data_IF_782251105924
#
_entry.id   IF_782251105924
#
_cell.length_a   1.000
_cell.length_b   1.000
_cell.length_c   1.000
_cell.angle_alpha   90.00
_cell.angle_beta   90.00
_cell.angle_gamma   90.00
#
_symmetry.space_group_name_H-M   'P 1'
#
loop_
_entity.id
_entity.type
_entity.pdbx_description
1 polymer ?
#
# COMPACT_ATOMS: atom_id res chain seq x y z
N UNK A 1 -10.22 27.64 -19.26
CA UNK A 1 -10.07 26.08 -19.31
C UNK A 1 -10.32 25.46 -18.04
N UNK A 2 -11.10 24.68 -17.71
CA UNK A 2 -11.81 23.67 -16.16
C UNK A 2 -10.43 23.10 -16.44
N UNK A 3 -9.27 23.09 -15.08
CA UNK A 3 -8.20 22.18 -15.01
C UNK A 3 -8.67 20.87 -15.74
N UNK A 4 -7.80 20.14 -16.78
CA UNK A 4 -8.16 18.79 -16.95
C UNK A 4 -7.69 17.78 -15.95
N UNK A 5 -8.40 17.49 -15.57
CA UNK A 5 -7.94 16.70 -14.35
C UNK A 5 -7.19 15.50 -14.89
N UNK A 6 -6.28 15.30 -13.95
CA UNK A 6 -4.92 13.99 -14.85
C UNK A 6 -5.50 12.60 -14.92
N UNK A 7 -5.33 12.29 -15.83
CA UNK A 7 -6.10 11.02 -16.37
C UNK A 7 -5.20 9.88 -15.68
N UNK A 8 -5.46 9.04 -14.78
CA UNK A 8 -4.52 7.71 -14.15
C UNK A 8 -5.23 6.42 -14.97
N UNK A 9 -4.65 5.25 -15.07
CA UNK A 9 -4.84 4.43 -15.81
C UNK A 9 -6.03 3.61 -15.15
N UNK A 10 -6.96 2.54 -15.85
CA UNK A 10 -8.09 2.29 -15.09
C UNK A 10 -7.60 1.31 -14.55
N UNK A 11 -6.57 0.14 -14.48
CA UNK A 11 -6.04 -0.94 -13.72
C UNK A 11 -5.12 -0.35 -12.75
N UNK A 12 -4.51 0.66 -12.43
CA UNK A 12 -4.19 1.39 -11.69
C UNK A 12 -4.55 1.51 -10.73
N UNK A 13 -5.90 2.07 -11.21
CA UNK A 13 -7.14 2.98 -9.96
C UNK A 13 -7.71 1.67 -9.20
N UNK A 14 -8.25 0.54 -10.06
CA UNK A 14 -8.71 -0.96 -9.63
C UNK A 14 -7.81 -1.21 -8.42
N UNK A 15 -6.58 -1.40 -8.86
CA UNK A 15 -5.58 -2.31 -8.35
C UNK A 15 -5.11 -1.23 -7.04
N UNK A 16 -4.74 0.05 -6.97
CA UNK A 16 -4.60 0.92 -5.68
C UNK A 16 -5.57 0.82 -4.62
N UNK A 17 -6.82 0.95 -5.40
CA UNK A 17 -8.22 1.01 -4.95
C UNK A 17 -8.67 0.04 -3.79
N UNK A 18 -8.60 -1.06 -4.32
CA UNK A 18 -8.41 -2.73 -3.67
C UNK A 18 -7.94 -2.67 -2.50
N UNK A 19 -6.44 -2.53 -2.78
CA UNK A 19 -4.85 -2.93 -1.94
C UNK A 19 -5.28 -1.81 -0.58
N UNK A 20 -5.64 -0.63 -1.24
CA UNK A 20 -6.08 0.51 0.10
C UNK A 20 -7.34 -0.11 0.82
N UNK A 21 -7.97 -0.35 0.40
CA UNK A 21 -9.28 -0.66 1.10
C UNK A 21 -8.76 -1.73 1.83
N UNK A 22 -8.31 -2.88 1.43
CA UNK A 22 -7.69 -3.96 2.56
C UNK A 22 -6.60 -3.42 3.04
N UNK A 23 -5.85 -2.74 2.78
CA UNK A 23 -5.15 -2.16 4.22
C UNK A 23 -5.29 -1.70 4.88
N UNK A 24 -6.22 -1.07 4.98
CA UNK A 24 -7.38 0.03 5.72
C UNK A 24 -7.46 -1.00 6.65
N UNK A 25 -8.47 -1.48 6.23
CA UNK A 25 -9.51 -2.84 6.83
C UNK A 25 -7.73 -3.97 7.94
N UNK A 26 -6.88 -4.21 7.47
CA UNK A 26 -6.16 -5.36 7.88
C UNK A 26 -5.32 -4.36 9.06
N UNK A 27 -5.48 -2.71 9.01
CA UNK A 27 -4.81 -1.89 10.24
C UNK A 27 -5.64 -1.62 11.46
N UNK A 28 -6.94 -1.63 11.07
CA UNK A 28 -8.11 -1.61 11.85
C UNK A 28 -8.58 -2.52 12.39
N UNK A 29 -8.15 -3.66 11.93
CA UNK A 29 -8.17 -5.31 12.64
C UNK A 29 -6.92 -5.37 12.95
N UNK A 30 -5.58 -4.74 12.55
CA UNK A 30 -4.43 -5.41 13.26
C UNK A 30 -4.86 -4.31 14.93
N UNK A 31 -4.81 -3.42 14.73
CA UNK A 31 -4.98 -2.18 15.95
C UNK A 31 -5.97 -2.82 16.92
N UNK A 32 -7.02 -3.63 16.47
CA UNK A 32 -7.98 -4.09 17.40
C UNK A 32 -7.29 -5.52 17.77
N UNK A 33 -6.43 -6.36 17.16
CA UNK A 33 -5.35 -7.40 17.85
C UNK A 33 -5.07 -7.00 18.77
N UNK A 34 -4.39 -5.56 18.54
CA UNK A 34 -3.02 -5.03 19.92
C UNK A 34 -3.30 -4.53 20.61
N UNK A 35 -4.54 -4.30 20.59
CA UNK A 35 -5.29 -3.64 21.86
C UNK A 35 -6.06 -4.45 22.78
N UNK A 36 -6.62 -5.57 22.08
CA UNK A 36 -6.58 -6.96 22.79
C UNK A 36 -5.70 -7.21 23.70
N UNK A 37 -4.40 -7.58 23.02
CA UNK A 37 -3.66 -8.79 23.49
C UNK A 37 -2.07 -8.06 23.84
N UNK A 38 -1.96 -6.65 23.37
CA UNK A 38 -0.61 -6.34 23.56
C UNK A 38 -0.50 -4.83 24.50
N UNK A 39 -0.79 -4.02 23.72
CA UNK A 39 -1.30 -2.54 24.59
C UNK A 39 -0.26 -1.82 25.27
N UNK A 40 1.36 -2.29 24.99
CA UNK A 40 2.39 -2.09 25.67
C UNK A 40 2.84 -0.74 25.41
N UNK A 41 2.36 -0.04 24.30
CA UNK A 41 2.66 1.25 24.00
C UNK A 41 1.20 2.07 23.94
N UNK A 42 0.33 1.89 24.57
CA UNK A 42 -0.80 2.60 24.95
C UNK A 42 -1.94 1.71 23.96
N UNK A 43 -3.18 1.68 25.07
CA UNK A 43 -4.10 1.31 24.68
C UNK A 43 -5.71 1.93 24.86
N UNK A 44 -6.37 1.89 23.59
CA UNK A 44 -7.62 2.32 23.43
C UNK A 44 -8.74 1.93 24.54
N UNK A 45 -8.85 0.64 24.75
CA UNK A 45 -9.75 -0.40 25.27
C UNK A 45 -11.12 -0.19 24.41
N UNK A 46 -11.13 -0.32 23.33
CA UNK A 46 -11.86 -0.37 22.09
C UNK A 46 -12.83 -2.15 22.69
N UNK A 47 -11.62 -2.86 22.97
CA UNK A 47 -12.23 -4.34 22.47
C UNK A 47 -11.39 -4.97 24.07
N UNK A 48 -11.79 -6.14 24.07
CA UNK A 48 -11.55 -7.26 25.17
C UNK A 48 -10.57 -8.22 24.73
N UNK A 49 -9.65 -9.02 25.08
CA UNK A 49 -9.27 -10.18 24.96
C UNK A 49 -10.31 -11.16 23.95
N UNK A 50 -9.50 -11.23 22.59
CA UNK A 50 -10.79 -11.70 21.40
C UNK A 50 -9.95 -12.06 20.47
N UNK A 51 -9.76 -13.35 19.94
CA UNK A 51 -9.22 -14.15 19.58
C UNK A 51 -9.89 -14.32 18.28
N UNK A 52 -10.91 -14.62 17.75
CA UNK A 52 -11.71 -14.11 16.65
C UNK A 52 -10.88 -12.56 15.95
N UNK A 53 -10.86 -11.32 16.76
CA UNK A 53 -10.17 -10.29 15.68
C UNK A 53 -8.68 -10.82 15.23
N UNK A 54 -7.93 -12.22 15.34
CA UNK A 54 -6.28 -12.45 14.37
C UNK A 54 -6.82 -13.25 13.65
N UNK A 55 -8.31 -14.03 13.81
CA UNK A 55 -8.74 -14.33 12.35
C UNK A 55 -9.74 -13.56 11.03
N UNK A 56 -10.24 -12.51 11.65
CA UNK A 56 -10.46 -11.30 10.71
C UNK A 56 -9.07 -10.40 10.80
N UNK A 57 -8.07 -10.04 11.03
CA UNK A 57 -7.49 -9.86 10.49
C UNK A 57 -6.70 -10.32 9.95
N UNK A 58 -6.30 -11.91 9.79
CA UNK A 58 -5.54 -12.73 8.92
C UNK A 58 -6.25 -13.08 7.59
N UNK A 59 -7.25 -13.09 7.73
CA UNK A 59 -8.24 -12.58 6.74
C UNK A 59 -8.68 -11.35 5.57
N UNK A 60 -8.14 -10.06 6.34
CA UNK A 60 -8.15 -8.84 5.31
C UNK A 60 -6.53 -9.40 4.63
N UNK A 61 -5.41 -9.76 5.89
CA UNK A 61 -4.11 -9.82 5.26
C UNK A 61 -3.84 -10.76 4.23
N UNK A 62 -4.50 -11.96 3.82
CA UNK A 62 -4.35 -12.69 3.41
C UNK A 62 -5.33 -12.16 1.99
N UNK A 63 -6.40 -12.00 1.65
CA UNK A 63 -6.47 -10.85 0.74
C UNK A 63 -5.82 -9.39 0.07
N UNK A 64 -4.98 -8.63 0.87
CA UNK A 64 -4.57 -7.85 0.81
C UNK A 64 -2.90 -8.63 0.18
N UNK A 65 -2.65 -9.81 0.48
CA UNK A 65 -1.02 -10.39 -0.01
C UNK A 65 -1.28 -10.72 -1.56
N UNK A 66 -2.27 -11.55 -1.80
CA UNK A 66 -2.31 -11.57 -3.44
C UNK A 66 -2.92 -10.19 -4.47
N UNK A 67 -4.13 -9.61 -3.65
CA UNK A 67 -3.74 -8.19 -4.59
C UNK A 67 -2.82 -7.39 -5.25
N UNK A 68 -1.59 -7.69 -3.11
CA UNK A 68 -1.04 -7.01 -3.57
C UNK A 68 0.38 -7.69 -4.59
N UNK A 69 0.26 -9.02 -5.05
CA UNK A 69 1.29 -9.39 -6.00
C UNK A 69 0.92 -8.93 -7.40
N UNK A 70 -0.20 -8.76 -8.03
CA UNK A 70 -0.54 -8.22 -8.86
C UNK A 70 -0.31 -6.69 -8.63
N UNK A 71 -0.73 -5.29 -7.74
CA UNK A 71 0.10 -4.37 -7.85
C UNK A 71 1.17 -4.28 -7.66
N UNK A 72 2.25 -5.23 -7.07
CA UNK A 72 3.79 -5.19 -7.39
C UNK A 72 3.87 -5.52 -8.89
N UNK A 73 3.44 -6.33 -9.56
CA UNK A 73 4.48 -6.66 -10.52
C UNK A 73 3.20 -5.45 -11.68
N UNK A 74 2.30 -4.82 -11.21
CA UNK A 74 1.99 -3.36 -12.20
C UNK A 74 2.85 -2.21 -11.89
N UNK A 75 2.98 -2.15 -10.88
CA UNK A 75 3.83 -1.05 -10.08
C UNK A 75 5.31 -1.19 -10.79
N UNK A 76 5.91 -2.62 -10.66
CA UNK A 76 7.49 -2.81 -11.30
C UNK A 76 7.33 -2.35 -12.98
N UNK A 77 6.39 -2.59 -13.37
CA UNK A 77 6.63 -2.57 -14.86
C UNK A 77 5.89 -1.48 -15.62
N UNK A 78 4.04 -1.82 -15.62
CA UNK A 78 3.58 -0.25 -16.32
C UNK A 78 3.60 0.93 -15.60
N UNK A 79 3.83 0.63 -13.85
CA UNK A 79 4.12 1.66 -12.61
C UNK A 79 5.33 2.37 -12.68
N UNK A 80 6.32 2.07 -13.55
CA UNK A 80 7.60 1.90 -12.79
C UNK A 80 8.71 3.79 -12.90
N UNK A 81 7.80 4.28 -13.51
CA UNK A 81 7.96 5.96 -13.33
C UNK A 81 7.51 6.47 -11.92
N UNK A 82 6.42 5.95 -11.59
CA UNK A 82 5.97 6.48 -10.39
C UNK A 82 6.91 5.70 -8.63
N UNK A 83 8.23 5.30 -9.08
CA UNK A 83 9.26 4.22 -8.09
C UNK A 83 10.45 4.79 -8.30
N UNK A 84 10.97 4.73 -7.33
CA UNK A 84 12.64 5.50 -7.44
C UNK A 84 13.42 4.69 -8.92
N UNK A 85 13.94 5.89 -9.54
CA UNK A 85 14.76 5.23 -10.06
C UNK A 85 16.06 5.65 -10.05
N UNK A 86 17.07 5.35 -10.76
CA UNK A 86 18.51 5.75 -10.73
C UNK A 86 19.26 7.14 -11.01
N UNK A 87 18.06 8.00 -11.74
CA UNK A 87 18.43 9.49 -11.55
C UNK A 87 17.66 10.18 -9.91
N UNK A 88 16.99 9.28 -9.38
CA UNK A 88 16.48 9.99 -8.19
C UNK A 88 17.22 10.25 -6.83
N UNK A 89 18.44 9.67 -6.93
CA UNK A 89 19.11 10.45 -5.82
C UNK A 89 19.80 11.91 -6.61
N UNK A 90 20.27 11.79 -7.60
CA UNK A 90 20.52 13.05 -8.26
C UNK A 90 19.55 14.05 -8.31
N UNK A 91 18.43 13.86 -7.81
CA UNK A 91 17.06 14.69 -8.14
C UNK A 91 16.68 15.30 -6.67
N UNK A 92 17.00 13.99 -5.13
CA UNK A 92 16.84 14.54 -4.12
C UNK A 92 18.20 15.62 -3.97
N UNK A 93 19.08 16.34 -4.86
CA UNK A 93 20.23 16.99 -4.25
C UNK A 93 19.67 18.45 -4.64
N UNK A 94 18.63 18.45 -5.44
CA UNK A 94 18.14 19.81 -5.92
C UNK A 94 16.73 20.52 -5.20
N UNK A 95 17.11 20.42 -3.67
CA UNK A 95 16.16 20.85 -2.83
C UNK A 95 15.38 22.07 -3.29
N UNK A 96 13.83 21.83 -2.98
CA UNK A 96 12.98 22.96 -3.20
C UNK A 96 12.90 23.15 -4.85
N UNK A 97 13.39 22.54 -5.57
CA UNK A 97 12.77 22.60 -6.89
C UNK A 97 12.20 21.39 -7.34
N UNK A 98 11.23 21.96 -8.41
CA UNK A 98 9.73 20.81 -8.64
C UNK A 98 10.44 19.06 -8.41
N UNK A 99 11.60 19.65 -9.25
CA UNK A 99 12.04 17.90 -9.60
C UNK A 99 12.27 16.97 -8.23
N UNK A 100 12.64 17.79 -7.33
CA UNK A 100 12.82 17.55 -5.81
C UNK A 100 11.62 16.57 -5.63
N UNK A 101 10.44 17.79 -5.13
CA UNK A 101 9.12 16.86 -4.53
C UNK A 101 8.24 15.63 -5.72
N UNK A 102 9.11 15.64 -7.08
CA UNK A 102 8.65 14.20 -7.59
C UNK A 102 9.49 12.82 -7.01
N UNK A 103 10.62 13.35 -6.84
CA UNK A 103 11.53 12.50 -6.06
C UNK A 103 11.77 12.02 -5.19
N UNK A 104 10.81 12.71 -4.39
CA UNK A 104 10.51 12.47 -2.83
C UNK A 104 9.30 11.62 -2.79
N UNK A 105 8.31 11.81 -4.08
CA UNK A 105 7.46 11.07 -3.94
C UNK A 105 7.39 9.88 -5.00
N UNK A 106 7.81 9.70 -5.45
CA UNK A 106 8.74 8.38 -5.89
C UNK A 106 9.45 7.54 -4.69
N UNK A 107 9.98 8.40 -3.90
CA UNK A 107 10.58 7.47 -2.31
C UNK A 107 9.49 6.89 -2.11
N UNK A 108 8.73 8.15 -1.73
CA UNK A 108 7.58 7.49 -0.63
C UNK A 108 7.02 6.17 -1.44
N UNK A 109 6.23 6.84 -2.58
CA UNK A 109 5.75 5.17 -3.46
C UNK A 109 6.71 3.79 -3.46
N UNK A 110 7.84 3.81 -3.05
CA UNK A 110 8.66 2.81 -3.16
C UNK A 110 8.89 2.19 -1.70
N UNK A 111 8.68 3.17 -1.02
CA UNK A 111 8.61 3.13 0.84
C UNK A 111 7.48 2.06 1.05
N UNK A 112 6.50 2.68 0.67
CA UNK A 112 4.84 2.02 0.86
C UNK A 112 5.00 0.53 0.45
N UNK A 113 5.34 0.47 -0.99
CA UNK A 113 5.15 -0.55 -1.41
C UNK A 113 6.19 -1.84 -0.78
N UNK A 114 7.73 -1.22 -0.69
CA UNK A 114 8.11 -2.37 0.29
C UNK A 114 7.77 -2.70 1.48
N UNK A 115 7.21 -1.59 2.52
CA UNK A 115 6.82 -1.81 3.95
C UNK A 115 5.64 -2.27 3.83
N UNK A 116 4.50 -2.43 3.04
CA UNK A 116 3.18 -3.19 2.37
C UNK A 116 3.67 -4.72 2.13
N UNK A 117 4.79 -5.14 1.68
CA UNK A 117 5.49 -6.31 1.12
C UNK A 117 5.79 -6.72 2.79
N UNK A 118 7.01 -6.52 3.10
CA UNK A 118 7.07 -6.64 4.75
C UNK A 118 6.04 -6.52 5.38
N UNK A 119 5.05 -6.06 5.45
CA UNK A 119 3.77 -6.49 6.51
C UNK A 119 3.18 -7.78 5.87
N UNK A 120 2.73 -7.92 4.75
CA UNK A 120 2.12 -9.30 4.55
C UNK A 120 3.06 -10.41 4.53
N UNK A 121 4.62 -10.16 4.26
CA UNK A 121 5.13 -11.77 4.78
C UNK A 121 5.40 -11.78 6.05
N UNK A 122 6.31 -10.35 6.72
CA UNK A 122 6.04 -11.01 7.95
C UNK A 122 4.99 -11.40 9.04
N UNK A 123 3.86 -10.72 8.74
CA UNK A 123 2.67 -11.39 9.18
C UNK A 123 1.96 -12.81 8.90
N UNK A 124 2.56 -13.70 7.73
CA UNK A 124 2.47 -15.03 7.45
C UNK A 124 3.30 -16.04 8.26
N UNK A 125 4.64 -15.35 9.03
CA UNK A 125 5.25 -16.26 9.68
C UNK A 125 5.24 -15.65 11.29
N UNK A 126 4.24 -15.03 11.88
CA UNK A 126 3.31 -15.16 13.08
C UNK A 126 2.72 -16.14 13.50
N UNK A 127 2.69 -16.42 14.63
CA UNK A 127 2.21 -17.54 15.40
C UNK A 127 0.64 -16.76 15.68
N UNK A 128 -0.45 -17.41 15.46
CA UNK A 128 -1.81 -16.70 16.38
C UNK A 128 -1.79 -16.99 17.98
N UNK A 129 -1.21 -18.01 18.37
CA UNK A 129 -0.56 -18.58 19.78
C UNK A 129 -0.16 -17.59 20.39
N UNK A 130 1.02 -16.90 20.15
CA UNK A 130 1.82 -15.46 20.61
C UNK A 130 1.10 -14.95 21.14
N UNK A 131 0.35 -14.07 21.12
CA UNK A 131 -0.28 -13.19 21.49
C UNK A 131 -1.82 -13.44 22.60
N UNK A 132 -2.20 -14.29 22.28
CA UNK A 132 -2.97 -14.90 23.62
C UNK A 132 -2.34 -15.54 24.61
N UNK A 133 -1.02 -16.02 24.37
CA UNK A 133 -0.27 -16.40 25.81
C UNK A 133 0.56 -15.63 26.01
N UNK A 134 0.94 -14.26 25.81
CA UNK A 134 1.25 -13.37 26.14
C UNK A 134 3.02 -13.54 26.05
N UNK A 135 3.20 -14.06 24.78
CA UNK A 135 4.17 -14.21 23.62
C UNK A 135 4.46 -13.14 22.98
N UNK A 136 4.90 -11.66 23.28
CA UNK A 136 5.48 -10.91 22.72
C UNK A 136 7.01 -10.75 21.85
N UNK A 137 7.80 -11.39 22.28
CA UNK A 137 9.10 -11.16 22.30
C UNK A 137 9.70 -12.19 20.76
N UNK A 138 8.99 -12.49 20.37
CA UNK A 138 9.23 -13.06 18.43
C UNK A 138 9.52 -12.18 17.71
N UNK A 139 11.04 -12.16 16.59
CA UNK A 139 11.45 -11.64 15.72
C UNK A 139 10.44 -11.20 14.86
N UNK A 140 9.36 -11.75 14.12
CA UNK A 140 8.63 -11.53 13.19
C UNK A 140 7.19 -10.53 13.78
N UNK A 141 7.05 -10.77 14.95
CA UNK A 141 6.30 -10.12 15.57
C UNK A 141 6.59 -8.41 15.55
N UNK A 142 8.07 -8.27 15.75
CA UNK A 142 8.64 -7.15 15.88
C UNK A 142 8.65 -6.20 14.27
N UNK A 143 9.73 -7.32 13.30
CA UNK A 143 9.40 -7.13 11.93
C UNK A 143 7.82 -6.27 10.99
N UNK A 144 6.85 -6.68 11.91
CA UNK A 144 5.41 -6.42 11.48
C UNK A 144 5.19 -5.44 11.89
N UNK A 145 5.27 -5.31 13.25
CA UNK A 145 4.50 -3.93 13.98
C UNK A 145 5.38 -2.77 13.22
N UNK A 146 6.84 -2.93 13.01
CA UNK A 146 7.64 -2.03 12.55
C UNK A 146 7.27 -1.70 11.22
N UNK A 147 7.27 -2.59 10.18
CA UNK A 147 6.51 -2.88 8.75
C UNK A 147 5.43 -1.90 8.82
N UNK A 148 4.04 -2.31 9.62
CA UNK A 148 3.13 -1.26 9.54
C UNK A 148 3.10 0.24 10.22
N UNK A 149 4.32 0.42 10.89
CA UNK A 149 4.82 1.74 11.67
C UNK A 149 5.19 2.68 10.34
N UNK A 150 6.16 1.84 9.41
CA UNK A 150 7.06 2.40 8.23
C UNK A 150 5.89 3.14 7.00
N UNK A 151 4.90 1.45 6.75
CA UNK A 151 4.00 1.77 5.79
C UNK A 151 3.08 3.28 6.26
N UNK A 152 2.73 3.42 7.27
CA UNK A 152 2.13 4.61 7.89
C UNK A 152 2.32 6.07 7.39
N UNK A 153 4.04 6.09 8.37
CA UNK A 153 4.63 7.13 7.85
C UNK A 153 4.37 7.43 5.92
N UNK A 154 4.57 5.81 5.01
CA UNK A 154 5.04 6.36 4.18
C UNK A 154 3.88 6.83 3.49
N UNK A 155 2.74 6.17 3.69
CA UNK A 155 1.23 7.02 3.11
C UNK A 155 1.25 7.91 3.55
N UNK A 156 1.50 8.68 5.10
CA UNK A 156 1.12 10.01 5.12
C UNK A 156 1.94 10.77 4.33
N UNK A 157 3.18 10.42 3.99
CA UNK A 157 4.14 11.21 2.60
C UNK A 157 3.75 11.50 1.82
N UNK A 158 3.53 9.74 0.92
CA UNK A 158 2.58 9.66 -0.31
C UNK A 158 1.48 10.23 -0.51
N UNK A 159 0.22 10.58 0.42
CA UNK A 159 -0.81 11.45 -0.02
C UNK A 159 -0.16 13.32 0.20
N UNK A 160 0.78 13.40 1.75
CA UNK A 160 1.12 14.45 1.50
C UNK A 160 1.99 15.29 -0.12
N UNK A 161 2.72 14.44 -0.64
CA UNK A 161 3.06 14.63 -1.62
C UNK A 161 2.39 14.65 -3.03
N UNK A 162 1.28 13.65 -2.94
CA UNK A 162 0.48 13.47 -4.70
C UNK A 162 -0.22 14.98 -3.99
N UNK A 163 -0.68 15.56 -2.63
CA UNK A 163 -1.03 16.84 -2.79
C UNK A 163 -0.12 18.16 -3.57
N UNK A 164 0.99 18.16 -3.11
CA UNK A 164 2.13 19.03 -3.77
C UNK A 164 2.45 18.86 -5.34
N UNK A 165 2.34 17.48 -5.60
CA UNK A 165 2.91 17.72 -7.04
C UNK A 165 2.06 17.69 -7.98
N UNK A 166 0.47 17.28 -7.54
CA UNK A 166 -0.41 16.79 -8.62
C UNK A 166 -1.67 17.75 -7.81
N UNK A 167 -1.66 18.35 -7.18
CA UNK A 167 -3.26 18.78 -6.32
C UNK A 167 -3.78 18.10 -6.09
N UNK A 168 -5.16 18.76 -5.34
CA UNK A 168 -6.46 17.72 -5.25
C UNK A 168 -7.04 17.44 -6.55
N UNK A 169 -6.80 17.75 -7.49
CA UNK A 169 -7.18 16.69 -8.70
C UNK A 169 -6.70 15.69 -9.35
N UNK A 170 -5.46 15.45 -8.37
CA UNK A 170 -4.63 14.05 -8.75
C UNK A 170 -5.40 12.98 -8.09
N UNK A 171 -5.66 13.73 -6.47
CA UNK A 171 -6.25 12.76 -5.91
C UNK A 171 -7.54 12.40 -6.34
N UNK A 172 -8.48 13.38 -7.27
CA UNK A 172 -9.83 12.77 -7.02
C UNK A 172 -9.95 12.17 -8.35
N UNK A 173 -8.74 12.23 -9.59
CA UNK A 173 -8.67 11.07 -10.79
C UNK A 173 -8.58 9.75 -10.08
N UNK A 174 -7.89 8.97 -8.74
CA UNK A 174 -8.24 7.84 -8.10
C UNK A 174 -9.46 7.33 -7.92
N UNK A 175 -10.50 8.64 -8.03
CA UNK A 175 -12.23 7.92 -7.76
C UNK A 175 -12.65 7.76 -8.82
N UNK A 176 -11.78 8.08 -9.80
CA UNK A 176 -12.79 7.96 -11.40
C UNK A 176 -13.58 6.85 -11.79
N UNK A 177 -14.54 6.05 -12.24
CA UNK A 177 -15.17 5.40 -12.47
C UNK A 177 -15.22 4.70 -14.27
N UNK A 178 -14.69 6.26 -14.88
CA UNK A 178 -14.75 6.39 -16.13
C UNK A 178 -13.54 5.96 -16.67
N UNK A 179 -13.32 4.72 -17.65
CA UNK A 179 -12.23 4.66 -18.19
C UNK A 179 -12.45 4.62 -19.74
N UNK A 180 -11.24 4.88 -20.71
CA UNK A 180 -11.27 4.92 -22.13
C UNK A 180 -11.58 3.65 -22.64
N UNK A 181 -12.02 3.42 -23.57
CA UNK A 181 -12.61 2.08 -24.55
C UNK A 181 -11.42 1.42 -24.57
N UNK A 182 -9.95 1.51 -25.25
CA UNK A 182 -9.34 0.99 -25.06
C UNK A 182 -8.22 0.35 -23.60
N UNK A 183 -8.99 0.50 -22.44
CA UNK A 183 -8.74 -0.20 -20.98
C UNK A 183 -9.92 -0.88 -20.78
N UNK A 184 -10.72 -1.23 -20.71
CA UNK A 184 -12.10 -2.08 -20.81
C UNK A 184 -11.81 -3.16 -20.42
N UNK A 185 -12.03 -3.83 -19.34
CA UNK A 185 -12.16 -4.97 -18.61
C UNK A 185 -12.03 -6.06 -19.75
N UNK A 186 -13.25 -5.98 -20.69
CA UNK A 186 -13.37 -7.30 -21.74
C UNK A 186 -12.26 -7.46 -22.78
N UNK A 187 -11.22 -6.60 -22.74
CA UNK A 187 -9.58 -6.63 -23.50
C UNK A 187 -8.76 -7.06 -22.47
N UNK A 188 -8.89 -7.29 -21.50
CA UNK A 188 -7.33 -7.67 -20.27
C UNK A 188 -6.96 -9.11 -20.60
N UNK A 189 -7.75 -10.32 -20.88
CA UNK A 189 -7.44 -11.49 -21.75
C UNK A 189 -6.59 -11.14 -22.87
N UNK A 190 -7.02 -10.71 -23.76
CA UNK A 190 -5.87 -10.51 -24.72
C UNK A 190 -4.75 -9.50 -24.48
N UNK A 191 -4.57 -8.52 -23.81
CA UNK A 191 -3.63 -8.02 -23.67
C UNK A 191 -2.89 -8.67 -22.47
N UNK A 192 -2.92 -9.81 -21.79
CA UNK A 192 -2.29 -10.35 -20.71
C UNK A 192 -1.69 -11.49 -22.07
N UNK A 193 -2.52 -12.01 -22.84
CA UNK A 193 -1.91 -13.37 -23.82
C UNK A 193 -0.89 -12.16 -24.76
N UNK A 194 -0.91 -10.85 -25.06
CA UNK A 194 0.24 -10.37 -25.65
C UNK A 194 1.60 -9.86 -24.83
N UNK A 195 1.08 -9.51 -23.87
CA UNK A 195 2.04 -9.30 -22.77
C UNK A 195 3.00 -10.77 -22.58
N UNK A 196 2.70 -11.71 -22.19
CA UNK A 196 3.25 -13.06 -22.07
C UNK A 196 4.13 -13.35 -23.40
N UNK A 197 3.41 -13.29 -24.49
CA UNK A 197 4.33 -13.49 -25.73
C UNK A 197 5.30 -12.52 -25.84
N UNK A 198 5.72 -11.53 -25.20
CA UNK A 198 6.18 -9.93 -25.47
C UNK A 198 7.63 -10.34 -24.43
N UNK A 199 7.76 -10.80 -22.72
CA UNK A 199 8.21 -11.33 -22.30
C UNK A 199 9.12 -11.96 -22.58
#
# INVERSE_FOLDING_TARGET
MSPTKPYQPFLLRLLHGVNGLLAIAAWVTGYLVYDSWDGRWGRLGLTTDNRALIDIHGTFAFGLFFVFIGFVIYSLKAGRSRLVRADSWQHLTRVGKPVWWYALHRLANTAALCALGLSVISGKFQSEEWLPQGEFNHLWYFVHLVAWCILLAAIALHVLLGVKVGGVPLLLSMWETRYRPEESPALWKDKILVWLRKS
#
